data_IF_876416133984
#
_entry.id   IF_876416133984
#
_cell.length_a   1.000
_cell.length_b   1.000
_cell.length_c   1.000
_cell.angle_alpha   90.00
_cell.angle_beta   90.00
_cell.angle_gamma   90.00
#
_symmetry.space_group_name_H-M   'P 1'
#
loop_
_entity.id
_entity.type
_entity.pdbx_description
1 polymer ?
#
# COMPACT_ATOMS: atom_id res chain seq x y z
N UNK A 1 -18.09 -3.91 -9.42
CA UNK A 1 -18.25 -5.65 -8.72
C UNK A 1 -18.33 -5.50 -7.74
N UNK A 2 -19.59 -6.55 -6.61
CA UNK A 2 -19.48 -6.18 -5.55
C UNK A 2 -19.48 -8.02 -4.86
N UNK A 3 -18.76 -8.32 -3.70
CA UNK A 3 -18.32 -9.52 -3.27
C UNK A 3 -19.29 -9.18 -1.78
N UNK A 4 -19.66 -10.05 -1.64
CA UNK A 4 -20.77 -10.30 -0.38
C UNK A 4 -20.15 -11.88 0.10
N UNK A 5 -20.90 -12.40 1.11
CA UNK A 5 -20.37 -13.84 1.96
C UNK A 5 -19.63 -13.59 3.00
N UNK A 6 -18.93 -14.52 3.42
CA UNK A 6 -17.96 -14.73 4.68
C UNK A 6 -17.10 -15.70 3.80
N UNK A 7 -15.81 -15.33 4.54
CA UNK A 7 -14.81 -15.80 4.86
C UNK A 7 -13.92 -16.20 6.19
N UNK A 8 -12.80 -17.20 6.31
CA UNK A 8 -12.72 -18.28 7.60
C UNK A 8 -11.26 -17.31 7.78
N UNK A 9 -10.75 -16.12 7.05
CA UNK A 9 -9.57 -16.01 7.50
C UNK A 9 -9.23 -14.58 6.47
N UNK A 10 -8.67 -13.35 6.97
CA UNK A 10 -8.21 -12.25 6.18
C UNK A 10 -7.47 -12.06 5.05
N UNK A 11 -6.60 -12.91 5.06
CA UNK A 11 -5.88 -13.41 3.89
C UNK A 11 -6.73 -13.57 2.68
N UNK A 12 -7.43 -14.47 2.88
CA UNK A 12 -9.30 -14.78 2.01
C UNK A 12 -9.57 -13.82 1.50
N UNK A 13 -9.63 -12.92 2.18
CA UNK A 13 -10.80 -11.30 2.05
C UNK A 13 -9.88 -10.95 1.24
N UNK A 14 -8.62 -10.56 1.67
CA UNK A 14 -7.99 -10.16 0.10
C UNK A 14 -7.74 -10.64 -0.81
N UNK A 15 -7.04 -11.67 -1.00
CA UNK A 15 -7.24 -12.36 -2.10
C UNK A 15 -8.65 -12.30 -2.70
N UNK A 16 -9.42 -12.65 -2.28
CA UNK A 16 -11.11 -12.80 -3.01
C UNK A 16 -11.03 -11.19 -4.03
N UNK A 17 -10.62 -10.05 -3.66
CA UNK A 17 -10.76 -8.81 -3.62
C UNK A 17 -9.75 -8.77 -5.58
N UNK A 18 -8.70 -9.19 -4.65
CA UNK A 18 -7.26 -9.26 -5.77
C UNK A 18 -7.90 -10.26 -6.89
N UNK A 19 -8.18 -11.46 -6.86
CA UNK A 19 -8.76 -12.27 -7.75
C UNK A 19 -10.01 -11.62 -8.58
N UNK A 20 -11.16 -10.67 -8.04
CA UNK A 20 -12.01 -10.33 -8.83
C UNK A 20 -11.61 -9.24 -9.83
N UNK A 21 -10.46 -8.32 -9.48
CA UNK A 21 -9.71 -7.25 -10.11
C UNK A 21 -9.25 -7.63 -11.45
N UNK A 22 -8.73 -8.90 -11.21
CA UNK A 22 -7.94 -9.43 -12.43
C UNK A 22 -8.98 -9.81 -13.45
N UNK A 23 -10.60 -10.16 -13.18
CA UNK A 23 -11.13 -10.25 -13.93
C UNK A 23 -11.41 -9.08 -15.18
N UNK A 24 -11.91 -9.36 -16.58
CA UNK A 24 -11.39 -8.81 -17.58
C UNK A 24 -12.80 -8.05 -17.99
N UNK A 25 -13.03 -6.53 -17.78
CA UNK A 25 -13.61 -5.59 -17.97
C UNK A 25 -14.37 -5.68 -16.23
N UNK A 26 -13.78 -5.86 -15.11
CA UNK A 26 -14.08 -4.99 -13.60
C UNK A 26 -12.81 -3.85 -13.28
N UNK A 27 -13.41 -2.94 -13.26
CA UNK A 27 -13.08 -1.70 -13.00
C UNK A 27 -13.22 -1.12 -11.56
N UNK A 28 -13.53 -1.91 -10.75
CA UNK A 28 -13.95 -1.23 -9.32
C UNK A 28 -14.40 -2.41 -8.40
N UNK A 29 -14.18 -3.04 -7.65
CA UNK A 29 -14.62 -4.39 -6.44
C UNK A 29 -14.90 -3.12 -5.33
N UNK A 30 -16.40 -3.57 -4.71
CA UNK A 30 -16.61 -3.59 -3.55
C UNK A 30 -17.10 -4.15 -2.79
N UNK A 31 -15.28 -4.64 -2.00
CA UNK A 31 -15.80 -5.97 -1.27
C UNK A 31 -16.57 -5.75 0.22
N UNK A 32 -17.52 -6.46 0.48
CA UNK A 32 -18.49 -6.71 1.26
C UNK A 32 -18.45 -8.34 2.60
N UNK A 33 -17.01 -8.75 2.36
CA UNK A 33 -17.02 -9.47 2.69
C UNK A 33 -16.79 -9.93 4.35
N UNK A 34 -17.10 -10.58 4.98
CA UNK A 34 -16.91 -10.86 6.54
C UNK A 34 -16.30 -11.82 6.85
N UNK A 35 -15.21 -11.76 7.53
CA UNK A 35 -14.22 -12.63 7.96
C UNK A 35 -14.58 -13.17 9.42
N UNK A 36 -14.84 -14.63 9.66
CA UNK A 36 -15.04 -15.47 9.85
C UNK A 36 -14.41 -16.44 10.63
N UNK A 37 -13.69 -16.33 11.83
CA UNK A 37 -12.84 -17.21 12.38
C UNK A 37 -13.28 -18.40 12.87
N UNK A 38 -12.74 -19.58 12.53
CA UNK A 38 -13.04 -20.58 13.30
C UNK A 38 -13.14 -20.60 14.96
N UNK A 39 -13.14 -21.37 15.83
CA UNK A 39 -13.09 -21.52 16.96
C UNK A 39 -11.31 -21.82 17.40
N UNK A 40 -10.45 -22.56 16.77
CA UNK A 40 -9.23 -22.63 16.39
C UNK A 40 -8.45 -21.71 15.87
N UNK A 41 -8.95 -20.51 15.15
CA UNK A 41 -8.01 -19.41 14.76
C UNK A 41 -8.38 -18.38 15.60
N UNK A 42 -9.46 -18.39 16.56
CA UNK A 42 -9.70 -17.19 17.37
C UNK A 42 -8.41 -17.39 18.60
N UNK A 43 -8.11 -16.07 18.47
CA UNK A 43 -6.78 -15.08 19.69
C UNK A 43 -7.27 -14.27 20.18
N UNK A 44 -7.28 -13.96 21.66
CA UNK A 44 -7.64 -12.79 22.42
C UNK A 44 -6.67 -11.76 21.86
N UNK A 45 -7.41 -10.67 22.62
CA UNK A 45 -6.82 -9.54 21.77
C UNK A 45 -5.10 -8.92 22.28
N UNK A 46 -4.94 -9.45 23.33
CA UNK A 46 -4.03 -9.37 24.14
C UNK A 46 -2.60 -10.33 23.45
N UNK A 47 -2.76 -11.39 23.08
CA UNK A 47 -2.10 -12.45 22.26
C UNK A 47 -1.98 -11.95 20.84
N UNK A 48 -2.75 -11.52 20.40
CA UNK A 48 -2.93 -10.75 18.77
C UNK A 48 -2.18 -9.72 18.91
N UNK A 49 -2.63 -8.76 19.93
CA UNK A 49 -1.59 -7.18 20.26
C UNK A 49 0.16 -7.40 19.96
N UNK A 50 0.42 -8.78 20.86
CA UNK A 50 1.68 -9.37 21.07
C UNK A 50 2.22 -9.75 19.40
N UNK A 51 1.16 -10.60 19.09
CA UNK A 51 1.76 -11.27 17.60
C UNK A 51 1.96 -10.46 16.56
N UNK A 52 1.12 -9.07 16.59
CA UNK A 52 1.28 -8.12 15.76
C UNK A 52 2.67 -7.21 15.91
N UNK A 53 2.65 -6.58 17.02
CA UNK A 53 4.00 -6.27 17.51
C UNK A 53 5.66 -6.98 17.12
N UNK A 54 5.34 -8.25 17.60
CA UNK A 54 6.63 -8.94 17.08
C UNK A 54 6.61 -9.14 15.25
N UNK A 55 5.36 -9.15 14.69
CA UNK A 55 5.97 -9.48 13.70
C UNK A 55 6.25 -7.71 12.59
N UNK A 56 5.86 -6.71 12.83
CA UNK A 56 6.50 -5.03 13.05
C UNK A 56 7.87 -5.39 13.57
N UNK A 57 8.00 -5.77 14.72
CA UNK A 57 9.66 -5.61 15.00
C UNK A 57 10.80 -6.61 13.79
N UNK A 58 9.89 -7.92 13.75
CA UNK A 58 11.26 -8.91 12.87
C UNK A 58 11.25 -8.23 11.46
N UNK A 59 10.29 -7.46 10.90
CA UNK A 59 10.05 -7.10 9.79
C UNK A 59 11.54 -5.93 9.73
N UNK A 60 12.22 -5.96 8.64
CA UNK A 60 13.48 -5.23 8.57
C UNK A 60 13.00 -3.60 7.48
N UNK A 61 11.70 -3.84 6.64
CA UNK A 61 11.52 -2.65 6.30
C UNK A 61 10.58 -1.87 6.92
N UNK A 62 9.97 -2.30 8.38
CA UNK A 62 8.90 -1.74 9.35
C UNK A 62 9.86 -0.69 10.09
N UNK A 63 9.89 0.62 9.70
CA UNK A 63 10.71 1.07 11.11
C UNK A 63 9.96 1.26 12.82
N UNK A 64 11.00 1.51 13.53
CA UNK A 64 10.55 1.58 15.11
C UNK A 64 9.53 2.34 15.35
N UNK A 65 8.83 2.30 16.13
CA UNK A 65 7.74 3.42 15.97
C UNK A 65 6.49 3.02 15.31
N UNK A 66 6.11 1.98 15.06
CA UNK A 66 5.31 1.50 14.37
C UNK A 66 4.62 0.17 15.19
N UNK A 67 3.57 0.64 15.93
CA UNK A 67 3.09 -0.23 16.95
C UNK A 67 1.50 -0.50 16.34
N UNK A 68 0.87 -1.71 16.84
CA UNK A 68 0.22 -2.92 17.06
C UNK A 68 -1.26 -2.65 17.89
N UNK A 69 -2.28 -2.36 17.89
CA UNK A 69 -3.37 -2.82 18.81
C UNK A 69 -4.23 -3.93 18.23
N UNK A 70 -4.51 -4.45 19.02
CA UNK A 70 -6.44 -5.56 18.51
C UNK A 70 -7.17 -5.40 19.31
N UNK A 71 -8.40 -4.99 18.86
CA UNK A 71 -9.51 -5.25 19.40
C UNK A 71 -10.46 -6.04 18.71
N UNK A 72 -11.35 -7.26 19.67
CA UNK A 72 -12.27 -8.39 18.72
C UNK A 72 -11.69 -8.49 17.33
N UNK A 73 -10.30 -8.78 17.28
CA UNK A 73 -9.33 -9.24 16.30
C UNK A 73 -9.46 -8.17 15.28
N UNK A 74 -9.65 -6.89 15.63
CA UNK A 74 -9.44 -6.27 14.30
C UNK A 74 -7.92 -5.24 15.01
N UNK A 75 -6.90 -5.20 13.84
CA UNK A 75 -5.87 -4.67 14.09
C UNK A 75 -5.62 -3.60 13.58
N UNK A 76 -5.45 -2.26 15.17
CA UNK A 76 -5.01 -0.88 14.09
C UNK A 76 -3.51 -0.86 14.31
N UNK A 77 -3.10 -0.59 13.36
CA UNK A 77 -1.93 0.25 13.32
C UNK A 77 -1.57 1.65 13.34
N UNK A 78 -0.62 1.77 14.28
CA UNK A 78 -0.41 3.19 14.27
C UNK A 78 1.22 3.74 13.91
N UNK A 79 1.49 5.09 14.08
CA UNK A 79 2.84 5.26 13.70
C UNK A 79 3.49 6.34 13.40
N UNK A 80 4.29 6.58 13.08
CA UNK A 80 4.92 7.50 11.53
C UNK A 80 6.07 6.88 10.82
N UNK A 81 5.90 6.65 9.81
CA UNK A 81 7.01 6.45 8.85
C UNK A 81 7.40 7.40 7.88
N UNK A 82 8.18 6.85 6.66
CA UNK A 82 9.16 7.90 5.70
C UNK A 82 8.60 7.52 4.02
N UNK A 83 8.50 6.63 4.00
CA UNK A 83 7.83 5.75 3.03
C UNK A 83 6.56 5.47 3.11
N UNK A 84 6.10 5.12 2.40
CA UNK A 84 4.54 4.40 1.95
C UNK A 84 5.19 3.02 1.94
N UNK A 85 5.99 1.96 1.14
CA UNK A 85 6.23 1.17 1.61
C UNK A 85 6.73 0.27 2.52
N UNK A 86 6.88 1.75 3.55
CA UNK A 86 6.69 0.77 5.05
C UNK A 86 5.85 0.94 5.67
N UNK A 87 4.37 1.27 5.22
CA UNK A 87 3.50 1.26 5.88
C UNK A 87 2.69 -0.09 5.64
N UNK A 88 2.88 -0.36 3.89
CA UNK A 88 2.30 -1.47 2.97
C UNK A 88 3.42 -2.74 3.73
N UNK A 89 4.38 -2.30 4.06
CA UNK A 89 5.07 -3.84 4.93
C UNK A 89 4.62 -4.10 6.37
N UNK A 90 3.71 -3.23 7.27
CA UNK A 90 3.58 -3.44 8.52
C UNK A 90 2.04 -3.78 8.02
N UNK A 91 1.24 -3.33 7.25
CA UNK A 91 0.29 -4.09 6.79
C UNK A 91 -0.02 -5.39 6.46
N UNK A 92 1.35 -5.85 5.85
CA UNK A 92 1.42 -7.15 5.31
C UNK A 92 2.26 -7.78 5.95
N UNK A 93 2.49 -7.26 6.96
CA UNK A 93 3.26 -8.10 8.48
C UNK A 93 2.07 -8.67 9.62
N UNK A 94 1.45 -8.44 9.76
CA UNK A 94 0.21 -8.19 10.86
C UNK A 94 -0.95 -8.97 10.05
N UNK A 95 -1.17 -8.76 8.25
CA UNK A 95 -2.18 -9.10 8.08
C UNK A 95 -2.54 -10.78 7.41
N UNK A 96 -1.05 -11.39 7.66
CA UNK A 96 -1.35 -13.02 7.39
C UNK A 96 -1.59 -13.62 9.38
N UNK A 97 -1.60 -12.88 10.17
CA UNK A 97 -1.83 -13.41 11.19
C UNK A 97 -3.09 -13.79 11.68
N UNK A 98 -2.91 -15.65 12.50
CA UNK A 98 -3.96 -16.10 12.50
C UNK A 98 -4.86 -15.24 13.88
N UNK A 99 -6.26 -14.95 13.85
CA UNK A 99 -6.93 -14.40 15.01
C UNK A 99 -6.80 -12.93 13.93
N UNK A 100 -6.68 -12.52 12.72
CA UNK A 100 -6.95 -11.02 12.34
C UNK A 100 -8.40 -11.34 11.55
N UNK A 101 -9.06 -10.13 11.98
CA UNK A 101 -10.33 -10.39 11.08
C UNK A 101 -10.02 -9.16 10.41
N UNK A 102 -9.57 -7.92 10.84
CA UNK A 102 -9.42 -6.84 10.12
C UNK A 102 -8.43 -6.32 10.31
N UNK A 103 -7.66 -5.38 9.50
CA UNK A 103 -6.34 -4.59 9.65
C UNK A 103 -7.05 -3.13 9.38
N UNK A 104 -6.41 -2.09 10.10
CA UNK A 104 -7.14 -0.93 9.87
C UNK A 104 -5.86 -0.19 10.10
N UNK A 105 -5.05 0.77 8.95
CA UNK A 105 -3.91 1.45 8.88
C UNK A 105 -4.12 2.80 9.15
N UNK A 106 -3.70 2.76 10.44
CA UNK A 106 -4.29 4.65 10.62
C UNK A 106 -2.33 4.84 11.13
N UNK A 107 -1.17 4.57 9.95
CA UNK A 107 0.27 5.10 9.85
C UNK A 107 -0.07 6.44 9.28
N UNK A 108 0.98 7.79 9.93
CA UNK A 108 1.14 8.62 9.33
C UNK A 108 2.55 8.49 8.44
N UNK A 109 2.24 9.42 7.33
CA UNK A 109 3.72 9.36 6.36
C UNK A 109 4.05 10.89 7.11
N UNK A 110 5.31 10.82 7.36
CA UNK A 110 6.32 12.43 7.70
C UNK A 110 7.28 12.35 7.03
N UNK A 111 7.05 13.47 5.93
CA UNK A 111 8.51 13.62 5.29
C UNK A 111 8.63 15.04 5.78
N UNK A 112 9.60 15.78 6.05
CA UNK A 112 9.50 16.89 6.51
C UNK A 112 10.56 17.68 5.31
N UNK A 113 10.12 17.22 3.93
CA UNK A 113 10.21 18.37 2.92
C UNK A 113 8.98 19.13 2.42
N UNK A 114 9.23 20.31 2.50
CA UNK A 114 8.42 21.19 1.38
C UNK A 114 8.09 19.97 0.29
N UNK A 115 6.36 20.49 -0.44
CA UNK A 115 6.19 19.88 -1.66
C UNK A 115 6.85 20.13 -3.15
N UNK A 116 7.38 21.30 -2.78
CA UNK A 116 8.67 21.18 -4.09
C UNK A 116 9.50 20.55 -4.10
N UNK A 117 10.17 19.86 -2.77
CA UNK A 117 11.65 18.90 -2.77
C UNK A 117 10.62 17.65 -3.28
N UNK A 118 9.44 17.24 -2.99
CA UNK A 118 9.28 15.91 -3.49
C UNK A 118 8.94 15.73 -4.70
N UNK A 119 8.47 16.94 -5.49
CA UNK A 119 8.75 17.14 -7.01
C UNK A 119 9.72 16.87 -7.52
N UNK A 120 10.95 17.77 -7.08
CA UNK A 120 12.53 17.30 -7.50
C UNK A 120 12.87 15.83 -7.27
N UNK A 121 12.51 15.42 -5.82
CA UNK A 121 12.85 13.69 -6.03
C UNK A 121 11.92 13.01 -6.85
N UNK A 122 10.97 13.16 -6.94
CA UNK A 122 9.95 12.29 -8.22
C UNK A 122 11.32 12.32 -9.49
N UNK A 123 10.93 13.98 -9.85
CA UNK A 123 11.70 13.66 -11.09
C UNK A 123 12.92 13.28 -11.03
N UNK A 124 14.21 13.50 -10.11
CA UNK A 124 15.12 13.21 -10.44
C UNK A 124 15.22 11.70 -10.23
N UNK A 125 14.03 11.22 -9.58
CA UNK A 125 13.78 9.27 -9.80
C UNK A 125 13.74 9.20 -11.24
N UNK A 126 12.97 9.65 -11.64
CA UNK A 126 12.30 9.53 -13.44
C UNK A 126 13.52 9.56 -14.39
N UNK A 127 14.38 10.88 -14.19
CA UNK A 127 15.43 11.09 -14.74
C UNK A 127 16.76 10.00 -14.66
N UNK A 128 17.00 9.00 -13.74
CA UNK A 128 17.62 8.47 -13.31
C UNK A 128 17.42 6.69 -13.78
N UNK A 129 15.77 6.98 -13.89
CA UNK A 129 15.62 5.31 -14.89
C UNK A 129 15.64 5.27 -15.90
N UNK A 130 16.74 3.97 -16.36
CA UNK A 130 16.88 4.03 -17.55
C UNK A 130 15.98 3.37 -18.56
N UNK A 131 15.24 3.04 -18.07
CA UNK A 131 13.66 2.08 -18.47
C UNK A 131 12.41 3.28 -19.21
N UNK A 132 13.02 5.01 -18.71
CA UNK A 132 12.33 5.76 -19.23
C UNK A 132 12.74 6.78 -20.28
N UNK A 133 12.45 6.66 -21.41
CA UNK A 133 12.92 6.94 -22.53
C UNK A 133 12.75 8.76 -22.40
N UNK A 134 13.85 9.20 -23.51
CA UNK A 134 13.89 11.18 -23.55
C UNK A 134 12.75 11.32 -24.08
N UNK A 135 11.98 10.19 -25.07
CA UNK A 135 10.54 10.95 -25.75
C UNK A 135 9.85 10.54 -24.87
N UNK A 136 9.81 10.16 -23.48
CA UNK A 136 8.69 9.95 -22.56
C UNK A 136 8.45 11.23 -21.74
N UNK A 137 6.61 11.48 -22.08
CA UNK A 137 6.31 12.97 -21.46
C UNK A 137 5.89 12.94 -20.51
N UNK A 138 6.11 12.52 -19.29
CA UNK A 138 6.20 12.31 -18.12
C UNK A 138 5.57 13.55 -17.35
N UNK A 139 4.55 14.35 -16.81
CA UNK A 139 4.56 15.48 -16.17
C UNK A 139 4.50 14.93 -14.55
N UNK A 140 5.40 15.06 -13.38
CA UNK A 140 5.02 15.53 -12.03
C UNK A 140 4.03 16.49 -11.64
N UNK A 141 3.16 16.22 -10.86
CA UNK A 141 2.83 17.68 -10.53
C UNK A 141 2.28 16.48 -8.98
N UNK A 142 2.74 17.87 -7.79
CA UNK A 142 2.32 17.61 -6.56
C UNK A 142 1.40 18.28 -5.12
N UNK A 143 0.68 17.58 -4.22
CA UNK A 143 0.15 18.16 -4.08
C UNK A 143 0.08 17.92 -2.57
N UNK A 144 0.40 18.17 -1.38
CA UNK A 144 1.21 17.46 -0.11
C UNK A 144 1.76 16.29 -0.66
N UNK A 145 1.33 15.37 0.06
CA UNK A 145 2.32 13.89 -0.22
C UNK A 145 1.39 13.08 -1.10
N UNK A 146 0.85 13.76 -1.92
CA UNK A 146 0.16 13.17 -2.83
C UNK A 146 0.73 13.53 -4.77
N UNK A 147 1.37 12.45 -5.24
CA UNK A 147 2.07 12.91 -6.90
C UNK A 147 1.21 12.08 -7.90
N UNK A 148 0.47 12.96 -8.64
CA UNK A 148 -0.23 12.53 -9.55
C UNK A 148 0.92 12.96 -11.17
N UNK A 149 0.79 11.19 -11.70
CA UNK A 149 2.03 11.59 -13.07
C UNK A 149 0.97 11.20 -13.94
N UNK A 150 1.21 12.38 -14.94
CA UNK A 150 0.52 12.54 -15.80
C UNK A 150 1.49 12.28 -17.57
N UNK A 151 0.56 12.36 -18.72
CA UNK A 151 1.34 12.67 -19.86
C UNK A 151 1.51 11.30 -20.46
N UNK A 152 2.52 10.27 -21.55
CA UNK A 152 2.60 9.44 -22.26
C UNK A 152 3.70 8.60 -21.85
N UNK A 153 3.70 7.69 -22.06
CA UNK A 153 4.77 6.51 -21.50
C UNK A 153 4.76 5.49 -23.05
N UNK A 154 5.55 5.22 -23.60
CA UNK A 154 5.29 4.08 -25.03
C UNK A 154 5.26 2.78 -24.20
N UNK A 155 5.81 2.31 -23.48
CA UNK A 155 5.48 1.00 -23.14
C UNK A 155 4.77 0.35 -21.60
N UNK A 156 4.09 -0.72 -21.22
CA UNK A 156 4.05 -0.74 -20.00
C UNK A 156 4.89 -1.37 -18.90
N UNK A 157 6.20 -1.38 -19.75
CA UNK A 157 7.72 -1.68 -18.51
C UNK A 157 7.80 0.27 -18.61
N UNK A 158 8.15 1.32 -18.93
CA UNK A 158 8.06 2.18 -18.56
C UNK A 158 7.12 3.41 -17.53
N UNK A 159 5.65 2.33 -17.92
CA UNK A 159 5.05 2.85 -16.98
C UNK A 159 5.05 2.54 -15.64
N UNK A 160 4.93 1.35 -15.35
CA UNK A 160 5.45 0.25 -13.96
C UNK A 160 7.20 1.06 -13.92
N UNK A 161 7.94 1.34 -14.42
CA UNK A 161 8.82 2.03 -14.05
C UNK A 161 8.66 3.64 -13.36
N UNK A 162 7.69 4.20 -14.44
CA UNK A 162 7.51 5.82 -13.94
C UNK A 162 6.71 5.77 -12.55
N UNK A 163 5.73 4.54 -12.20
CA UNK A 163 5.12 4.59 -11.03
C UNK A 163 5.98 4.01 -9.84
N UNK A 164 6.58 2.97 -10.20
CA UNK A 164 7.81 2.62 -9.25
C UNK A 164 8.52 3.52 -8.58
N UNK A 165 9.46 5.15 -9.27
CA UNK A 165 9.87 5.38 -9.16
C UNK A 165 9.58 6.89 -8.34
N UNK A 166 8.55 7.17 -8.83
CA UNK A 166 7.25 8.07 -7.90
C UNK A 166 7.14 7.37 -6.40
N UNK A 167 6.86 5.80 -6.57
CA UNK A 167 7.18 5.14 -4.96
C UNK A 167 8.53 5.16 -4.27
N UNK A 168 9.25 5.72 -5.03
CA UNK A 168 10.48 5.28 -4.44
C UNK A 168 11.62 6.72 -3.42
N UNK A 169 10.17 7.34 -3.96
CA UNK A 169 11.09 8.83 -3.74
C UNK A 169 10.33 8.81 -2.58
N UNK A 170 11.13 9.64 -1.18
CA UNK A 170 10.91 10.24 0.18
C UNK A 170 9.39 10.86 -0.25
N UNK A 171 9.13 10.76 0.90
CA UNK A 171 7.58 11.61 1.12
C UNK A 171 6.30 11.30 0.20
N UNK A 172 5.99 10.08 -0.47
CA UNK A 172 4.97 10.21 -1.00
C UNK A 172 4.02 9.10 -0.73
N UNK A 173 2.92 9.36 -0.35
CA UNK A 173 1.76 8.82 0.44
C UNK A 173 1.01 8.49 -0.63
N UNK A 174 0.47 8.68 -1.95
CA UNK A 174 -0.40 8.35 -3.09
C UNK A 174 0.30 8.59 -3.98
N UNK A 175 0.22 7.69 -4.94
CA UNK A 175 0.51 8.46 -6.41
C UNK A 175 -0.60 7.99 -7.25
N UNK A 176 -1.09 9.25 -7.92
CA UNK A 176 -1.87 8.79 -8.91
C UNK A 176 -1.64 8.65 -10.42
N UNK A 177 -2.52 7.51 -10.94
CA UNK A 177 -1.60 6.95 -12.15
C UNK A 177 -2.40 7.83 -13.48
N UNK A 178 -2.22 9.02 -14.08
CA UNK A 178 -3.23 8.97 -15.58
C UNK A 178 -2.28 8.78 -16.33
N UNK A 179 -0.73 8.26 -16.11
CA UNK A 179 -0.21 8.42 -17.54
C UNK A 179 -1.33 7.35 -18.70
N UNK A 180 -0.64 8.20 -20.03
CA UNK A 180 -1.27 7.19 -21.29
C UNK A 180 -0.29 6.36 -21.41
N UNK A 181 -0.67 5.10 -22.29
CA UNK A 181 0.34 4.41 -22.95
C UNK A 181 0.41 4.83 -24.56
N UNK A 182 1.23 4.68 -25.40
CA UNK A 182 1.29 5.96 -27.00
C UNK A 182 1.28 4.69 -27.83
N UNK A 183 2.02 3.86 -27.56
CA UNK A 183 3.36 2.82 -28.40
C UNK A 183 2.70 1.74 -29.04
#
# INVERSE_FOLDING_TARGET
>A
MALNGTVPSYPQYLEAAAAALRVTGVKNVHNHLEVVLSDDDYRDDAMLTTSANNALTVNITVPDGVEATAVDGNVTLTGVVTYGRQREAAELAVSGLTGVRNVRDDIDISYDADPVDVTVLVEAALDRNALISDDSDVVVDTKGNTVTLSGHVRTWAEHDAAVGAAWMAGGVFEVRDDLAITG
#
